data_IF_393058032843
#
_entry.id   IF_393058032843
#
_cell.length_a   1.000
_cell.length_b   1.000
_cell.length_c   1.000
_cell.angle_alpha   90.00
_cell.angle_beta   90.00
_cell.angle_gamma   90.00
#
_symmetry.space_group_name_H-M   'P 1'
#
loop_
_entity.id
_entity.type
_entity.pdbx_description
1 polymer ?
#
# COMPACT_ATOMS: atom_id res chain seq x y z
N UNK A 1 -37.84 12.13 19.28
CA UNK A 1 -37.27 12.71 18.52
C UNK A 1 -37.03 11.67 17.67
N UNK A 2 -38.11 11.91 16.50
CA UNK A 2 -37.38 10.67 15.28
C UNK A 2 -36.99 11.52 14.19
N UNK A 3 -36.07 10.49 13.74
CA UNK A 3 -34.52 10.99 12.62
C UNK A 3 -35.49 10.87 11.09
N UNK A 4 -35.24 11.63 10.02
CA UNK A 4 -35.97 11.32 8.96
C UNK A 4 -34.60 10.17 8.10
N UNK A 5 -35.03 9.33 7.29
CA UNK A 5 -34.65 8.45 6.66
C UNK A 5 -34.25 9.22 5.25
N UNK A 6 -33.09 8.84 5.00
CA UNK A 6 -32.30 10.01 3.91
C UNK A 6 -33.05 8.96 2.64
N UNK A 7 -33.28 8.75 1.82
CA UNK A 7 -33.77 8.21 0.82
C UNK A 7 -32.31 7.31 -0.23
N UNK A 8 -32.29 6.37 -0.51
CA UNK A 8 -31.48 5.94 -1.13
C UNK A 8 -31.63 6.71 -3.02
N UNK A 9 -30.41 7.79 -3.42
CA UNK A 9 -30.50 8.16 -5.04
C UNK A 9 -29.46 6.82 -5.45
N UNK A 10 -30.86 6.16 -5.73
CA UNK A 10 -29.94 4.93 -7.31
C UNK A 10 -29.67 5.84 -8.14
N UNK A 11 -28.43 6.29 -8.24
CA UNK A 11 -27.63 6.60 -9.72
C UNK A 11 -27.20 5.22 -10.59
N UNK A 12 -28.32 5.65 -11.10
CA UNK A 12 -28.64 5.02 -12.60
C UNK A 12 -27.35 4.92 -13.44
N UNK A 13 -26.44 4.28 -14.02
CA UNK A 13 -25.44 4.55 -14.29
C UNK A 13 -25.78 3.38 -15.22
N UNK A 14 -25.35 3.29 -16.35
CA UNK A 14 -25.86 2.73 -17.61
C UNK A 14 -24.31 2.26 -17.54
N UNK A 15 -24.90 0.67 -17.85
CA UNK A 15 -24.08 -0.37 -18.33
C UNK A 15 -24.17 -0.47 -19.51
N UNK A 16 -22.51 -0.03 -20.19
CA UNK A 16 -22.67 -0.81 -21.44
C UNK A 16 -21.73 -1.98 -21.26
N UNK A 17 -22.08 -3.22 -22.01
CA UNK A 17 -21.49 -4.26 -21.94
C UNK A 17 -20.39 -4.65 -23.32
N UNK A 18 -19.53 -4.82 -22.40
CA UNK A 18 -18.39 -5.64 -23.08
C UNK A 18 -17.20 -5.01 -23.62
N UNK A 19 -16.34 -4.29 -22.36
CA UNK A 19 -14.60 -3.81 -22.73
C UNK A 19 -14.12 -4.22 -21.54
N UNK A 20 -14.52 -5.15 -20.50
CA UNK A 20 -13.69 -4.97 -19.47
C UNK A 20 -12.84 -6.16 -19.34
N UNK A 21 -12.15 -6.24 -21.02
CA UNK A 21 -11.36 -7.61 -20.85
C UNK A 21 -9.96 -6.97 -21.14
N UNK A 22 -9.04 -5.37 -21.00
CA UNK A 22 -8.49 -4.90 -20.96
C UNK A 22 -7.30 -5.70 -20.14
N UNK A 23 -6.07 -6.57 -20.51
CA UNK A 23 -5.20 -7.37 -19.80
C UNK A 23 -4.32 -6.25 -18.44
N UNK A 24 -5.06 -5.79 -17.53
CA UNK A 24 -4.56 -4.92 -16.41
C UNK A 24 -2.77 -5.36 -16.67
N UNK A 25 -1.88 -4.25 -16.53
CA UNK A 25 -0.24 -5.09 -16.35
C UNK A 25 -0.61 -4.80 -14.64
N UNK A 26 0.97 -5.26 -14.32
CA UNK A 26 1.10 -5.27 -12.82
C UNK A 26 1.25 -4.08 -11.96
N UNK A 27 1.80 -3.34 -12.80
CA UNK A 27 1.96 -1.93 -12.50
C UNK A 27 0.73 -0.90 -12.21
N UNK A 28 -0.17 -1.12 -12.80
CA UNK A 28 -1.56 -0.50 -12.97
C UNK A 28 -2.02 -1.02 -11.67
N UNK A 29 -2.62 -1.83 -11.54
CA UNK A 29 -3.02 -2.65 -10.92
C UNK A 29 -2.70 -2.48 -9.45
N UNK A 30 -1.44 -2.34 -8.97
CA UNK A 30 -0.86 -1.75 -7.80
C UNK A 30 -1.38 -0.09 -7.49
N UNK A 31 -1.48 0.30 -8.60
CA UNK A 31 -1.41 1.73 -8.16
C UNK A 31 -2.59 2.60 -7.83
N UNK A 32 -3.53 1.74 -9.32
CA UNK A 32 -4.70 2.03 -9.13
C UNK A 32 -5.40 2.32 -8.06
N UNK A 33 -6.38 3.14 -7.50
CA UNK A 33 -7.08 3.55 -6.07
C UNK A 33 -7.87 2.39 -5.88
N UNK A 34 -8.79 2.54 -4.69
CA UNK A 34 -9.81 1.17 -4.54
C UNK A 34 -10.85 1.46 -5.18
N UNK A 35 -11.43 2.38 -5.71
CA UNK A 35 -12.50 3.17 -6.34
C UNK A 35 -12.26 2.83 -7.95
N UNK A 36 -11.06 3.23 -8.71
CA UNK A 36 -10.61 2.53 -10.00
C UNK A 36 -10.86 0.75 -9.68
N UNK A 37 -9.79 0.55 -9.14
CA UNK A 37 -10.07 -0.67 -9.29
C UNK A 37 -11.61 -1.55 -9.04
N UNK A 38 -12.72 -0.94 -7.97
CA UNK A 38 -14.19 -1.34 -8.20
C UNK A 38 -14.81 -0.88 -9.42
N UNK A 39 -14.02 0.06 -10.06
CA UNK A 39 -14.95 0.17 -11.60
C UNK A 39 -14.72 -0.59 -12.54
N UNK A 40 -13.07 -0.88 -12.53
CA UNK A 40 -13.01 -1.79 -13.25
C UNK A 40 -13.56 -3.79 -13.19
N UNK A 41 -13.86 -3.97 -11.71
CA UNK A 41 -14.72 -4.99 -11.49
C UNK A 41 -15.81 -5.37 -11.54
N UNK A 42 -16.17 -3.98 -12.32
CA UNK A 42 -17.88 -4.36 -12.54
C UNK A 42 -18.32 -4.96 -14.01
N UNK A 43 -18.96 -5.64 -13.82
CA UNK A 43 -19.17 -7.05 -14.75
C UNK A 43 -18.85 -7.94 -14.99
N UNK A 44 -17.57 -8.27 -14.38
CA UNK A 44 -16.42 -9.28 -14.03
C UNK A 44 -17.30 -10.41 -13.40
N UNK A 45 -17.17 -11.61 -13.41
CA UNK A 45 -17.50 -12.81 -12.66
C UNK A 45 -17.05 -12.84 -11.34
N UNK A 46 -17.73 -13.23 -10.29
CA UNK A 46 -16.76 -13.85 -8.87
C UNK A 46 -15.69 -14.55 -8.90
N UNK A 47 -15.54 -15.34 -9.94
CA UNK A 47 -14.52 -15.51 -9.73
C UNK A 47 -13.09 -14.90 -10.06
N UNK A 48 -13.71 -14.18 -11.64
CA UNK A 48 -12.38 -13.28 -11.76
C UNK A 48 -11.62 -12.26 -10.70
N UNK A 49 -13.30 -11.41 -9.97
CA UNK A 49 -12.83 -10.20 -8.87
C UNK A 49 -12.00 -10.59 -7.74
N UNK A 50 -12.37 -11.94 -7.69
CA UNK A 50 -11.49 -12.76 -5.96
C UNK A 50 -9.88 -12.72 -7.19
N UNK A 51 -9.41 -13.49 -8.49
CA UNK A 51 -8.34 -13.70 -8.82
C UNK A 51 -7.50 -12.12 -8.83
N UNK A 52 -8.49 -11.18 -9.32
CA UNK A 52 -7.57 -9.97 -9.76
C UNK A 52 -7.60 -9.47 -8.31
N UNK A 53 -8.05 -9.29 -7.04
CA UNK A 53 -8.00 -8.90 -6.02
C UNK A 53 -6.88 -9.74 -5.26
N UNK A 54 -6.72 -11.02 -5.69
CA UNK A 54 -5.90 -11.87 -5.06
C UNK A 54 -4.66 -11.77 -5.67
N UNK A 55 -4.12 -11.00 -7.13
CA UNK A 55 -2.55 -10.80 -7.78
C UNK A 55 -3.01 -9.10 -7.37
N UNK A 56 -3.61 -8.57 -6.86
CA UNK A 56 -3.29 -7.34 -6.44
C UNK A 56 -2.53 -7.55 -4.77
N UNK A 57 -3.22 -7.98 -4.11
CA UNK A 57 -2.65 -8.48 -2.93
C UNK A 57 -1.78 -9.01 -2.72
N UNK A 58 -0.93 -9.87 -3.58
CA UNK A 58 0.22 -10.64 -3.79
C UNK A 58 1.09 -9.30 -4.58
N UNK A 59 1.20 -8.14 -4.80
CA UNK A 59 1.82 -7.55 -5.70
C UNK A 59 1.73 -6.40 -4.96
N UNK A 60 1.17 -6.07 -4.00
CA UNK A 60 0.91 -5.57 -2.75
C UNK A 60 1.94 -5.82 -1.87
N UNK A 61 1.86 -7.22 -1.88
CA UNK A 61 2.17 -7.84 -0.49
C UNK A 61 4.35 -8.12 -0.74
N UNK A 62 4.59 -7.86 -2.29
CA UNK A 62 5.74 -7.60 -2.72
C UNK A 62 6.72 -6.25 -2.52
N UNK A 63 5.94 -5.15 -2.81
CA UNK A 63 6.09 -3.84 -2.04
C UNK A 63 6.37 -3.82 -1.30
N UNK A 64 5.41 -4.52 -0.05
CA UNK A 64 5.70 -4.29 1.18
C UNK A 64 6.65 -4.92 1.96
N UNK A 65 7.40 -6.02 1.38
CA UNK A 65 8.87 -7.21 1.70
C UNK A 65 10.24 -6.42 0.90
N UNK A 66 9.77 -5.48 0.05
CA UNK A 66 10.85 -4.49 -0.23
C UNK A 66 11.15 -3.41 0.78
N UNK A 67 10.32 -2.36 0.98
CA UNK A 67 10.30 -1.76 2.28
C UNK A 67 10.62 -2.10 3.33
N UNK A 68 9.92 -3.31 3.68
CA UNK A 68 10.56 -3.74 5.00
C UNK A 68 12.17 -4.12 5.12
N UNK A 69 12.39 -4.70 4.04
CA UNK A 69 13.91 -5.02 3.90
C UNK A 69 14.76 -3.18 3.94
N UNK A 70 14.18 -2.79 3.16
CA UNK A 70 14.72 -1.45 2.85
C UNK A 70 14.92 -0.58 4.64
N UNK A 71 13.54 -0.28 5.49
CA UNK A 71 13.59 -0.10 6.60
C UNK A 71 14.68 -0.76 7.21
N UNK A 72 14.47 -2.26 7.41
CA UNK A 72 15.60 -2.82 8.60
C UNK A 72 16.90 -2.41 8.01
N UNK A 73 17.52 -2.29 6.96
CA UNK A 73 18.85 -1.83 6.83
C UNK A 73 19.03 -0.27 7.45
N UNK A 74 17.94 0.52 6.75
CA UNK A 74 18.32 1.62 7.11
C UNK A 74 18.05 1.98 8.76
N UNK A 75 17.49 1.09 9.57
CA UNK A 75 17.27 1.25 11.11
C UNK A 75 18.51 0.71 11.64
N UNK A 76 19.45 -0.46 11.36
CA UNK A 76 20.35 -0.92 11.20
C UNK A 76 21.50 0.52 11.61
N UNK A 77 21.56 0.61 9.97
CA UNK A 77 22.61 1.82 9.90
C UNK A 77 22.37 3.08 10.62
N UNK A 78 21.31 3.26 10.95
CA UNK A 78 21.10 4.28 11.90
C UNK A 78 21.63 4.74 13.27
N UNK A 79 21.13 2.83 13.84
CA UNK A 79 22.00 2.62 15.11
C UNK A 79 23.31 2.56 15.32
N UNK A 80 23.93 1.68 14.41
CA UNK A 80 25.40 1.64 14.02
C UNK A 80 26.38 3.30 14.15
N UNK A 81 25.20 4.40 13.52
CA UNK A 81 26.43 5.96 13.40
C UNK A 81 25.92 6.25 15.01
N UNK A 82 25.13 5.76 15.42
CA UNK A 82 24.16 6.88 16.93
C UNK A 82 25.57 5.85 17.90
N UNK A 83 25.68 4.44 17.52
CA UNK A 83 26.41 4.28 18.67
C UNK A 83 27.66 4.70 18.59
N UNK A 84 28.50 5.03 17.48
CA UNK A 84 29.96 5.97 16.78
C UNK A 84 29.70 6.99 17.40
N UNK A 85 28.65 8.17 17.27
CA UNK A 85 28.63 9.28 18.10
C UNK A 85 28.95 9.14 19.58
N UNK A 86 28.18 8.01 20.26
CA UNK A 86 27.93 7.94 21.63
C UNK A 86 29.66 7.60 21.56
N UNK A 87 30.39 6.62 21.35
CA UNK A 87 31.32 6.15 21.78
C UNK A 87 32.37 7.16 21.46
N UNK A 88 32.89 7.84 20.40
CA UNK A 88 33.38 9.47 20.58
C UNK A 88 33.16 10.32 21.48
N UNK A 89 31.47 10.62 22.18
CA UNK A 89 31.68 11.66 23.21
C UNK A 89 32.29 10.97 24.45
N UNK A 90 31.79 9.70 24.89
CA UNK A 90 32.33 8.97 25.44
C UNK A 90 33.98 9.13 26.05
N UNK A 91 35.10 9.25 24.59
CA UNK A 91 36.50 9.32 24.27
C UNK A 91 36.86 10.70 24.63
N UNK A 92 35.69 11.38 23.77
CA UNK A 92 36.08 13.13 24.54
C UNK A 92 36.10 13.07 26.39
N UNK A 93 35.19 12.79 26.81
CA UNK A 93 34.48 12.84 27.97
C UNK A 93 36.05 12.08 28.67
N UNK A 94 36.02 11.66 28.46
CA UNK A 94 37.28 11.21 29.29
C UNK A 94 38.46 11.36 29.24
N UNK A 95 39.08 12.14 27.76
CA UNK A 95 40.07 12.93 27.27
C UNK A 95 39.84 14.14 28.53
N UNK A 96 38.84 15.06 28.65
CA UNK A 96 38.69 16.15 29.32
C UNK A 96 38.74 15.94 30.81
N UNK A 97 38.80 14.96 31.45
CA UNK A 97 38.37 14.20 32.53
C UNK A 97 39.87 13.75 32.82
N UNK A 98 40.98 14.08 32.44
CA UNK A 98 42.27 13.24 32.39
C UNK A 98 43.18 14.11 33.04
#
# INVERSE_FOLDING_TARGET
>A
MTTPNKGNKALKVKREPGENGTSLTDEELVTMSVRELNQHLRGLSKEEIVQLKQRRRTLKNRGYAASCRVKRVTQKEELEKQKAELQQEVEKLASENA
#
